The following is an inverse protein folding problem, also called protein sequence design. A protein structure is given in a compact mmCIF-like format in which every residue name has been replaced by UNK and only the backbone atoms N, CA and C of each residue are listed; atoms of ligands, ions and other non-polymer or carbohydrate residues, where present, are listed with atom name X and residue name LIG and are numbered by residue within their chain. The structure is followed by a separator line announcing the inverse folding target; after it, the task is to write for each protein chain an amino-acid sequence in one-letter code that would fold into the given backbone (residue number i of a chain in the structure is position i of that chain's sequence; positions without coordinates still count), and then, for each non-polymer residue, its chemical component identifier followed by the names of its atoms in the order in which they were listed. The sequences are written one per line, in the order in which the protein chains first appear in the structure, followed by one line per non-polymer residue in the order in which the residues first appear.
data_IF_624391868960
#
_entry.id   IF_624391868960
#
_cell.length_a   1.000
_cell.length_b   1.000
_cell.length_c   1.000
_cell.angle_alpha   90.00
_cell.angle_beta   90.00
_cell.angle_gamma   90.00
#
_symmetry.space_group_name_H-M   'P 1'
#
loop_
_entity.id
_entity.type
_entity.pdbx_description
1 polymer ?
#
# COMPACT_ATOMS: atom_id res chain seq x y z
N UNK A 1 29.88 13.43 10.21
CA UNK A 1 29.43 14.49 10.92
C UNK A 1 27.82 13.84 11.06
N UNK A 2 27.26 13.93 12.19
CA UNK A 2 25.17 13.49 11.93
C UNK A 2 24.79 15.02 11.86
N UNK A 3 23.92 14.83 10.91
CA UNK A 3 23.33 15.85 10.43
C UNK A 3 21.90 16.27 11.74
N UNK A 4 22.02 17.57 12.14
CA UNK A 4 21.29 17.50 12.96
C UNK A 4 19.37 17.60 12.50
N UNK A 5 18.64 16.79 12.30
CA UNK A 5 17.29 17.07 11.59
C UNK A 5 17.07 18.19 12.28
N UNK A 6 16.49 19.41 12.22
CA UNK A 6 15.86 20.98 12.27
C UNK A 6 14.07 20.06 12.60
N UNK A 7 13.83 19.75 13.22
CA UNK A 7 12.01 19.26 13.86
C UNK A 7 11.27 20.45 13.76
N UNK A 8 11.61 22.05 14.00
CA UNK A 8 10.94 22.91 14.00
C UNK A 8 11.14 23.98 12.46
N UNK A 9 10.37 24.20 11.40
CA UNK A 9 10.26 25.48 10.82
C UNK A 9 9.60 26.66 11.31
N UNK A 10 10.70 27.90 11.32
CA UNK A 10 9.82 29.07 11.59
C UNK A 10 8.54 29.26 11.24
N UNK A 11 7.56 29.63 12.03
CA UNK A 11 6.16 29.91 11.26
C UNK A 11 5.73 30.67 10.42
N UNK A 12 6.49 31.14 9.59
CA UNK A 12 6.74 31.81 8.32
C UNK A 12 6.76 31.11 7.23
N UNK A 13 7.14 30.15 7.49
CA UNK A 13 7.49 29.18 6.43
C UNK A 13 6.28 27.97 6.09
N UNK A 14 4.71 28.45 7.15
CA UNK A 14 3.66 27.60 7.04
C UNK A 14 3.06 27.22 5.92
N UNK A 15 3.35 28.13 4.38
CA UNK A 15 2.43 27.79 3.00
C UNK A 15 3.83 27.07 2.18
N UNK A 16 5.27 26.41 2.69
CA UNK A 16 6.03 26.09 2.08
C UNK A 16 6.95 25.14 2.34
N UNK A 17 7.12 24.48 1.80
CA UNK A 17 8.40 23.51 2.75
C UNK A 17 9.17 22.76 1.63
N UNK A 18 10.56 22.51 1.80
CA UNK A 18 11.65 22.30 1.67
C UNK A 18 11.77 21.09 1.07
N UNK A 19 12.40 21.26 -0.49
CA UNK A 19 12.66 19.75 -1.32
C UNK A 19 14.24 20.15 -1.94
N UNK A 20 14.90 18.67 -1.35
CA UNK A 20 16.57 19.23 -1.74
C UNK A 20 17.47 19.86 -0.91
N UNK A 21 18.08 20.59 -1.69
CA UNK A 21 19.45 21.64 -0.34
C UNK A 21 18.70 22.96 -0.88
N UNK A 22 17.73 23.54 -1.51
CA UNK A 22 17.72 24.54 -1.43
C UNK A 22 15.97 25.21 -2.41
N UNK A 23 15.48 24.12 -2.92
CA UNK A 23 14.04 24.17 -3.48
C UNK A 23 12.86 24.21 -2.09
N UNK A 24 12.14 25.46 -2.70
CA UNK A 24 11.32 25.58 -1.82
C UNK A 24 9.85 25.31 -2.73
N UNK A 25 8.61 24.34 -2.12
CA UNK A 25 7.16 23.87 -3.09
C UNK A 25 6.72 24.17 -1.84
N UNK A 26 5.15 24.84 -2.87
CA UNK A 26 3.81 25.19 -1.87
C UNK A 26 3.40 23.62 -1.27
N UNK A 27 2.86 23.72 -0.68
CA UNK A 27 2.76 22.71 0.55
C UNK A 27 1.62 21.85 -0.52
N UNK A 28 0.57 22.44 -1.34
CA UNK A 28 -0.46 21.85 -2.05
C UNK A 28 0.26 21.57 -3.55
N UNK A 29 1.18 21.71 -3.48
CA UNK A 29 2.45 20.78 -4.63
C UNK A 29 2.36 19.21 -4.18
N UNK A 30 1.77 18.50 -5.38
CA UNK A 30 1.54 17.00 -5.80
C UNK A 30 3.02 16.73 -5.28
N UNK A 31 3.64 16.79 -5.65
CA UNK A 31 5.20 16.27 -5.03
C UNK A 31 5.09 15.83 -3.26
N UNK A 32 4.69 17.23 -3.04
CA UNK A 32 4.87 17.12 -1.43
C UNK A 32 3.36 16.10 -0.92
N UNK A 33 2.55 16.27 -1.88
CA UNK A 33 1.59 15.41 -1.51
C UNK A 33 1.90 13.67 -1.51
N UNK A 34 2.62 13.65 -2.41
CA UNK A 34 3.18 12.17 -2.76
C UNK A 34 3.73 11.92 -1.46
N UNK A 35 4.92 12.68 -0.96
CA UNK A 35 5.84 12.26 -0.70
C UNK A 35 5.21 12.57 0.98
N UNK A 36 4.18 13.06 1.54
CA UNK A 36 3.31 13.14 2.61
C UNK A 36 2.39 12.03 2.89
N UNK A 37 1.70 11.20 1.91
CA UNK A 37 1.02 9.96 1.51
C UNK A 37 1.77 9.22 1.76
N UNK A 38 2.98 9.08 1.32
CA UNK A 38 4.17 7.51 1.51
C UNK A 38 4.38 7.72 3.39
N UNK A 39 4.60 8.76 3.69
CA UNK A 39 4.17 8.61 5.32
C UNK A 39 3.49 8.86 5.85
N UNK A 40 2.38 9.03 5.98
CA UNK A 40 0.91 8.35 6.26
C UNK A 40 0.59 6.89 6.00
N UNK A 41 0.88 6.34 4.67
CA UNK A 41 1.31 5.17 4.41
C UNK A 41 1.67 4.14 5.26
N UNK A 42 3.04 4.59 5.55
CA UNK A 42 4.13 4.18 6.68
C UNK A 42 4.06 4.18 8.30
N UNK A 43 2.91 5.43 8.54
CA UNK A 43 2.15 5.70 9.71
C UNK A 43 1.25 4.60 10.14
N UNK A 44 0.64 4.30 9.12
CA UNK A 44 -0.62 3.21 9.39
C UNK A 44 -0.09 1.63 9.37
N UNK A 45 1.19 1.30 8.82
CA UNK A 45 1.76 0.15 8.78
C UNK A 45 2.47 -0.01 10.40
N UNK A 46 2.86 0.88 10.71
CA UNK A 46 3.30 1.49 12.18
C UNK A 46 2.16 0.96 13.56
N UNK A 47 0.93 1.53 12.90
CA UNK A 47 -0.28 1.12 13.29
C UNK A 47 -0.17 -0.14 13.26
N UNK A 48 -0.14 -1.31 12.61
CA UNK A 48 -0.31 -2.75 12.42
C UNK A 48 0.76 -3.21 13.15
N UNK A 49 1.76 -2.63 13.23
CA UNK A 49 3.08 -3.26 13.92
C UNK A 49 3.00 -3.35 15.45
N UNK A 50 1.76 -2.21 16.21
CA UNK A 50 1.81 -2.20 17.47
C UNK A 50 1.12 -4.07 17.91
N UNK A 51 0.21 -3.79 17.30
CA UNK A 51 -0.37 -5.41 16.99
C UNK A 51 0.16 -6.88 16.85
N UNK A 52 1.68 -6.63 16.00
CA UNK A 52 1.98 -7.65 15.39
C UNK A 52 3.39 -7.60 16.16
N UNK A 53 4.02 -7.29 16.82
CA UNK A 53 5.40 -6.85 17.65
C UNK A 53 4.93 -7.49 18.81
N UNK A 54 3.87 -7.55 19.70
CA UNK A 54 3.79 -8.63 20.83
C UNK A 54 3.08 -9.89 20.53
N UNK A 55 2.87 -9.93 19.62
CA UNK A 55 2.12 -11.36 19.34
C UNK A 55 3.02 -12.54 18.55
N UNK A 56 4.38 -13.73 19.05
CA UNK A 56 4.74 -14.21 18.64
C UNK A 56 4.81 -15.24 17.33
N UNK A 57 3.78 -15.68 17.18
CA UNK A 57 2.99 -16.30 15.49
C UNK A 57 2.94 -15.09 14.59
N UNK A 58 3.09 -13.67 14.84
CA UNK A 58 3.63 -12.79 13.63
C UNK A 58 4.97 -12.25 13.69
N UNK A 59 5.56 -12.44 14.37
CA UNK A 59 6.93 -12.41 14.41
C UNK A 59 7.69 -12.32 13.47
N UNK A 60 7.45 -13.06 12.34
CA UNK A 60 8.02 -13.05 10.57
C UNK A 60 7.55 -12.02 10.41
N UNK A 61 6.15 -11.81 10.27
CA UNK A 61 5.73 -10.70 9.36
C UNK A 61 6.25 -8.92 10.21
N UNK A 62 5.82 -9.51 11.27
CA UNK A 62 6.83 -8.11 11.76
C UNK A 62 7.99 -7.74 11.46
N UNK A 63 8.71 -8.57 11.33
CA UNK A 63 10.13 -8.10 10.87
C UNK A 63 9.82 -7.60 9.27
N UNK A 64 9.29 -8.38 8.29
CA UNK A 64 8.47 -8.17 7.20
C UNK A 64 7.85 -6.75 7.30
N UNK A 65 7.06 -6.31 8.08
CA UNK A 65 7.05 -4.95 8.21
C UNK A 65 7.51 -4.17 8.38
N UNK A 66 8.95 -3.81 9.46
CA UNK A 66 9.73 -3.20 9.44
C UNK A 66 10.99 -2.96 8.56
N UNK A 67 11.25 -3.79 7.54
CA UNK A 67 11.52 -4.01 6.15
C UNK A 67 10.89 -2.70 5.60
N UNK A 68 9.59 -3.09 5.40
CA UNK A 68 8.60 -2.22 4.42
C UNK A 68 8.89 -0.97 4.49
N UNK A 69 8.61 -0.83 6.46
CA UNK A 69 8.93 0.61 7.09
C UNK A 69 10.02 1.55 6.59
N UNK A 70 11.50 1.17 6.76
CA UNK A 70 12.45 1.48 5.91
C UNK A 70 12.28 1.20 4.20
N UNK A 71 11.89 0.81 3.95
CA UNK A 71 11.70 0.55 2.38
C UNK A 71 10.80 2.07 1.50
N UNK A 72 10.36 2.26 2.83
CA UNK A 72 9.38 3.83 2.93
C UNK A 72 10.05 4.99 2.84
N UNK A 73 10.73 5.15 4.05
CA UNK A 73 11.46 6.34 3.94
C UNK A 73 12.79 6.34 2.57
N UNK A 74 13.69 5.11 2.19
CA UNK A 74 13.98 5.10 0.99
C UNK A 74 13.21 5.72 -0.56
N UNK A 75 11.92 5.48 -0.46
CA UNK A 75 11.11 5.69 -1.17
C UNK A 75 11.03 7.52 -0.92
N UNK A 76 10.58 7.95 0.16
CA UNK A 76 10.41 9.18 0.53
C UNK A 76 11.78 9.63 0.48
N UNK A 77 13.12 9.77 0.34
CA UNK A 77 13.92 10.21 0.05
C UNK A 77 14.21 10.24 -1.55
N UNK A 78 14.15 9.23 -2.59
CA UNK A 78 13.67 8.73 -3.90
C UNK A 78 12.81 10.14 -4.20
N UNK A 79 11.76 10.36 -3.47
CA UNK A 79 10.74 11.30 -3.84
C UNK A 79 11.16 12.92 -3.67
N UNK A 80 11.92 13.02 -2.62
CA UNK A 80 12.02 14.38 -2.17
C UNK A 80 13.43 14.50 -2.94
N UNK A 81 14.11 14.09 -3.49
CA UNK A 81 15.44 14.50 -4.57
C UNK A 81 15.11 13.96 -6.29
N UNK A 82 14.28 14.76 -6.87
CA UNK A 82 13.78 14.02 -8.31
C UNK A 82 15.15 14.07 -9.22
N UNK A 83 15.40 13.19 -9.91
CA UNK A 83 16.18 13.34 -10.85
C UNK A 83 16.26 13.87 -12.25
N UNK A 84 15.59 15.67 -11.71
CA UNK A 84 15.86 16.88 -12.92
C UNK A 84 16.64 17.22 -13.53
N UNK A 85 18.14 16.33 -13.34
CA UNK A 85 19.23 17.07 -13.89
C UNK A 85 19.83 15.86 -14.63
N UNK A 86 20.36 16.22 -16.11
CA UNK A 86 21.28 15.10 -17.30
C UNK A 86 22.29 14.75 -16.76
N UNK A 87 22.50 14.78 -15.26
CA UNK A 87 23.41 13.83 -14.19
C UNK A 87 23.21 13.33 -12.88
N UNK A 88 22.93 11.81 -13.00
CA UNK A 88 22.31 11.30 -11.54
C UNK A 88 22.89 11.18 -10.82
N UNK A 89 22.82 11.39 -9.43
CA UNK A 89 23.29 11.94 -8.03
C UNK A 89 23.69 9.97 -8.05
N UNK A 90 25.06 9.49 -8.18
CA UNK A 90 24.74 7.72 -7.40
C UNK A 90 25.11 7.75 -6.35
N UNK A 91 24.93 8.78 -5.54
CA UNK A 91 24.71 8.58 -4.11
C UNK A 91 23.19 9.00 -3.41
N UNK A 92 22.69 8.92 -4.42
CA UNK A 92 21.08 9.50 -4.26
C UNK A 92 20.12 7.88 -3.38
N UNK A 93 19.50 7.97 -2.97
CA UNK A 93 18.68 6.84 -2.52
C UNK A 93 17.48 7.13 -3.55
N UNK A 94 17.31 5.24 -3.83
CA UNK A 94 16.35 4.94 -4.56
C UNK A 94 15.44 3.83 -4.53
N UNK A 95 14.39 3.88 -4.97
CA UNK A 95 13.87 2.58 -5.37
C UNK A 95 14.66 1.69 -6.25
N UNK A 96 14.62 0.47 -5.92
CA UNK A 96 15.65 -0.71 -6.98
C UNK A 96 14.32 -1.67 -7.47
N UNK A 97 14.32 -2.51 -8.09
CA UNK A 97 14.34 -3.72 -8.26
C UNK A 97 14.09 -4.70 -7.65
N UNK A 98 15.27 -4.80 -6.77
CA UNK A 98 15.78 -6.34 -5.87
C UNK A 98 14.61 -5.70 -4.70
N UNK A 99 14.23 -4.58 -3.75
CA UNK A 99 13.52 -4.23 -2.99
C UNK A 99 11.56 -4.63 -3.36
N UNK A 100 11.31 -4.79 -4.78
CA UNK A 100 10.22 -5.01 -5.57
C UNK A 100 10.35 -6.62 -5.66
N UNK A 101 11.15 -7.02 -5.77
CA UNK A 101 11.35 -8.31 -6.27
C UNK A 101 11.27 -9.29 -4.52
N UNK A 102 11.64 -8.41 -3.58
CA UNK A 102 11.84 -8.76 -1.71
C UNK A 102 10.36 -9.00 -1.93
N UNK A 103 9.84 -7.94 -2.50
CA UNK A 103 8.29 -7.79 -1.89
C UNK A 103 7.35 -8.82 -2.23
N UNK A 104 7.85 -9.11 -3.51
CA UNK A 104 6.77 -10.08 -4.33
C UNK A 104 7.38 -11.44 -3.89
N UNK A 105 8.56 -11.97 -3.13
CA UNK A 105 8.69 -12.86 -2.60
C UNK A 105 8.30 -13.15 -1.70
N UNK A 106 8.00 -12.04 -0.76
CA UNK A 106 7.26 -11.89 0.59
C UNK A 106 5.34 -12.44 0.55
N UNK A 107 5.14 -11.31 -0.55
CA UNK A 107 3.57 -11.95 -1.43
C UNK A 107 3.51 -13.16 -1.12
N UNK A 108 4.04 -14.13 -2.36
CA UNK A 108 3.95 -15.35 -2.45
C UNK A 108 3.90 -16.36 -1.46
N UNK A 109 5.29 -16.06 -0.16
CA UNK A 109 5.18 -16.83 1.10
C UNK A 109 4.37 -16.87 1.79
N UNK A 110 3.73 -15.97 1.92
CA UNK A 110 2.24 -15.55 2.79
C UNK A 110 1.23 -16.49 1.97
N UNK A 111 0.80 -16.15 0.84
CA UNK A 111 -0.35 -16.40 0.19
C UNK A 111 -0.21 -18.10 -0.23
N UNK A 112 1.25 -18.75 0.13
CA UNK A 112 1.47 -20.40 -0.10
C UNK A 112 -0.02 -20.54 0.73
N UNK A 113 0.33 -20.45 2.39
CA UNK A 113 -1.05 -20.89 2.83
C UNK A 113 -2.29 -20.50 3.00
N UNK A 114 -3.14 -19.39 2.01
CA UNK A 114 -4.24 -18.97 1.60
C UNK A 114 -5.12 -19.93 1.14
N UNK A 115 -6.03 -20.20 1.56
CA UNK A 115 -7.23 -21.01 0.80
C UNK A 115 -7.72 -19.35 -0.19
N UNK A 116 -8.32 -20.06 -1.52
CA UNK A 116 -8.49 -19.02 -2.44
C UNK A 116 -9.91 -18.23 -1.99
N UNK A 117 -10.39 -17.07 -2.56
CA UNK A 117 -11.31 -16.19 -2.59
C UNK A 117 -12.49 -16.46 -2.85
N UNK A 118 -13.93 -17.03 -2.58
CA UNK A 118 -15.03 -16.96 -3.37
C UNK A 118 -15.95 -15.55 -2.84
N UNK A 119 -15.22 -14.35 -2.54
CA UNK A 119 -16.12 -13.16 -1.97
C UNK A 119 -15.11 -12.35 -1.73
N UNK A 120 -15.53 -11.24 -1.74
CA UNK A 120 -14.73 -9.60 -0.83
C UNK A 120 -14.35 -9.46 0.56
N UNK A 121 -13.11 -9.72 1.13
CA UNK A 121 -13.07 -9.20 1.90
C UNK A 121 -13.46 -8.18 2.37
N UNK A 122 -14.55 -8.15 4.04
CA UNK A 122 -14.57 -6.83 4.65
C UNK A 122 -12.94 -5.91 5.27
N UNK A 123 -12.63 -5.38 5.77
CA UNK A 123 -11.74 -4.54 6.77
C UNK A 123 -12.27 -5.09 7.92
N UNK A 124 -11.25 -6.41 7.75
CA UNK A 124 -11.54 -6.64 9.90
C UNK A 124 -10.80 -7.64 9.98
N UNK A 125 -11.42 -8.00 11.35
CA UNK A 125 -10.88 -9.73 11.99
C UNK A 125 -9.99 -8.90 13.35
N UNK A 126 -9.10 -9.34 13.25
CA UNK A 126 -7.82 -9.51 14.38
C UNK A 126 -7.94 -8.23 14.22
N UNK A 127 -7.73 -7.59 15.63
CA UNK A 127 -6.59 -6.01 15.70
C UNK A 127 -5.58 -5.20 14.52
N UNK A 128 -4.60 -6.68 14.34
CA UNK A 128 -3.10 -6.37 13.34
C UNK A 128 -4.01 -6.53 11.75
N UNK A 129 -5.15 -7.38 11.48
CA UNK A 129 -5.94 -7.46 10.21
C UNK A 129 -6.32 -6.64 10.13
N UNK A 130 -7.69 -5.23 10.72
CA UNK A 130 -7.94 -4.45 10.74
C UNK A 130 -7.19 -2.94 10.70
N UNK A 131 -6.17 -2.68 10.97
CA UNK A 131 -4.66 -1.89 11.07
C UNK A 131 -4.08 -2.45 9.56
N UNK A 132 -3.76 -3.44 9.25
CA UNK A 132 -3.15 -3.60 8.32
C UNK A 132 -3.80 -3.37 6.30
N UNK A 133 -5.41 -3.69 7.11
CA UNK A 133 -6.59 -3.29 5.71
C UNK A 133 -6.60 -1.83 5.76
N UNK A 134 -6.13 -0.54 6.65
CA UNK A 134 -6.44 0.54 6.89
C UNK A 134 -4.95 1.04 6.19
N UNK A 135 -4.08 0.15 6.46
CA UNK A 135 -2.86 0.71 5.75
C UNK A 135 -2.78 0.43 4.20
N UNK A 136 -3.11 -0.93 3.50
CA UNK A 136 -3.16 -1.12 2.10
C UNK A 136 -3.92 0.12 1.80
N UNK A 137 -5.30 0.61 2.21
CA UNK A 137 -6.18 1.35 1.48
C UNK A 137 -5.33 3.17 1.78
N UNK A 138 -4.67 3.14 2.71
CA UNK A 138 -3.69 4.40 2.54
C UNK A 138 -2.94 4.18 1.65
N UNK A 139 -1.96 2.88 1.16
CA UNK A 139 -0.99 2.52 0.36
C UNK A 139 -1.66 2.84 -0.91
N UNK A 140 -2.59 2.72 -1.10
CA UNK A 140 -3.98 2.55 -2.51
C UNK A 140 -3.53 3.74 -2.83
N UNK A 141 -4.05 5.06 -1.77
CA UNK A 141 -3.95 6.69 -2.04
C UNK A 141 -2.87 6.73 -2.90
N UNK A 142 -2.02 6.45 -1.92
CA UNK A 142 -0.39 7.19 -2.30
C UNK A 142 0.03 6.53 -3.89
N UNK A 143 -0.73 5.32 -4.07
CA UNK A 143 -0.35 4.65 -5.26
C UNK A 143 -0.97 5.39 -6.52
N UNK A 144 -2.14 5.83 -5.92
CA UNK A 144 -3.45 7.00 -7.19
C UNK A 144 -1.98 8.46 -6.97
N UNK A 145 -1.44 9.03 -6.40
CA UNK A 145 -0.95 10.19 -5.79
C UNK A 145 0.60 10.13 -6.82
N UNK A 146 1.51 8.97 -6.56
CA UNK A 146 2.50 8.54 -7.42
C UNK A 146 2.18 8.65 -8.83
N UNK A 147 1.02 7.68 -9.15
CA UNK A 147 1.00 7.82 -10.31
C UNK A 147 0.70 8.87 -10.89
N UNK A 148 -0.69 9.72 -10.27
CA UNK A 148 -0.69 11.33 -10.76
C UNK A 148 1.07 12.34 -10.92
N UNK A 149 1.60 12.29 -9.79
CA UNK A 149 2.67 12.84 -10.37
C UNK A 149 3.72 12.44 -11.67
N UNK A 150 4.17 10.64 -11.76
CA UNK A 150 4.09 10.69 -12.76
C UNK A 150 3.94 11.22 -13.98
N UNK A 151 3.32 11.19 -14.34
CA UNK A 151 2.42 11.68 -15.15
C UNK A 151 1.85 13.20 -15.40
N UNK A 152 2.70 14.05 -14.42
CA UNK A 152 3.20 15.85 -14.37
C UNK A 152 3.90 15.87 -15.66
N UNK A 153 3.82 17.00 -16.30
CA UNK A 153 4.70 17.77 -17.13
C UNK A 153 5.72 17.92 -16.44
N UNK A 154 7.33 17.79 -16.54
CA UNK A 154 8.41 17.98 -15.89
C UNK A 154 8.55 17.47 -14.58
N UNK A 155 7.55 16.18 -14.09
CA UNK A 155 7.77 15.85 -12.99
C UNK A 155 8.85 14.29 -13.19
N UNK A 156 9.14 13.57 -12.53
CA UNK A 156 9.90 12.24 -12.61
C UNK A 156 9.46 11.29 -11.13
N UNK A 157 9.08 10.19 -11.73
CA UNK A 157 8.89 9.23 -10.34
C UNK A 157 9.86 7.74 -11.26
N UNK A 158 10.46 7.14 -10.78
CA UNK A 158 11.21 5.78 -10.94
C UNK A 158 9.86 5.02 -11.34
N UNK A 159 10.45 3.74 -12.30
CA UNK A 159 9.44 2.70 -12.51
C UNK A 159 9.54 1.84 -11.15
N UNK A 160 10.83 1.62 -10.70
CA UNK A 160 10.65 0.68 -9.45
C UNK A 160 9.45 1.32 -8.22
N UNK A 161 9.44 2.35 -8.06
CA UNK A 161 8.84 2.86 -6.97
C UNK A 161 7.48 2.99 -7.16
N UNK A 162 7.13 3.32 -8.40
CA UNK A 162 5.50 2.82 -8.83
C UNK A 162 5.11 1.46 -8.27
N UNK A 163 6.48 0.54 -9.16
CA UNK A 163 6.26 -0.92 -8.76
C UNK A 163 6.16 -1.64 -7.06
N UNK A 164 6.95 -0.52 -6.35
CA UNK A 164 6.88 -1.26 -5.37
C UNK A 164 5.86 -0.87 -4.39
N UNK A 165 5.16 0.30 -4.43
CA UNK A 165 3.89 1.09 -3.98
C UNK A 165 2.65 -0.07 -4.54
N UNK A 166 2.43 -0.14 -5.86
CA UNK A 166 1.39 -1.43 -6.34
C UNK A 166 1.74 -2.49 -5.36
N UNK A 167 2.97 -3.27 -5.76
CA UNK A 167 2.71 -4.41 -4.45
C UNK A 167 2.87 -4.49 -3.01
N UNK A 168 3.06 -3.19 -2.82
CA UNK A 168 3.15 -3.03 -1.31
C UNK A 168 0.82 -3.21 -0.67
N UNK A 169 0.45 -2.72 -2.03
CA UNK A 169 -0.34 -2.85 -1.84
C UNK A 169 -1.41 -4.48 -1.60
N UNK A 170 -0.84 -5.12 -2.42
CA UNK A 170 -0.90 -6.36 -2.75
C UNK A 170 -0.25 -7.44 -1.15
N UNK A 171 0.76 -7.01 -1.25
CA UNK A 171 1.63 -7.54 0.40
C UNK A 171 0.47 -7.04 2.00
N UNK A 172 -0.04 -6.08 1.84
CA UNK A 172 -0.78 -5.70 3.08
C UNK A 172 -1.96 -6.41 2.69
N UNK A 173 -2.92 -6.53 1.52
CA UNK A 173 -3.83 -7.58 1.73
C UNK A 173 -3.44 -8.98 2.55
N UNK A 174 -2.57 -9.44 2.22
CA UNK A 174 -2.01 -10.68 1.72
C UNK A 174 -1.82 -10.93 3.28
N UNK A 175 -1.09 -10.04 3.98
CA UNK A 175 -0.47 -10.27 5.19
C UNK A 175 -1.72 -10.04 6.41
N UNK A 176 -3.23 -9.32 5.93
CA UNK A 176 -4.24 -9.12 6.76
C UNK A 176 -5.12 -10.36 6.79
N UNK A 177 -4.86 -11.04 5.95
CA UNK A 177 -5.50 -12.21 5.73
C UNK A 177 -4.75 -13.18 6.51
N UNK A 178 -2.98 -13.09 6.29
CA UNK A 178 -2.60 -14.76 7.39
C UNK A 178 -2.71 -14.28 9.05
N UNK A 179 -3.01 -13.33 8.90
CA UNK A 179 -2.75 -12.40 10.67
C UNK A 179 -4.63 -12.81 11.38
N UNK A 180 -5.26 -13.09 9.99
CA UNK A 180 -6.82 -13.46 10.13
C UNK A 180 -6.77 -15.12 9.97
N UNK A 181 -5.80 -16.19 11.55
CA UNK A 181 -5.71 -17.62 10.86
C UNK A 181 -5.48 -18.19 9.73
N UNK A 182 -4.44 -17.49 8.78
CA UNK A 182 -4.59 -17.86 7.45
C UNK A 182 -5.83 -17.57 6.63
N UNK A 183 -6.98 -16.98 6.53
CA UNK A 183 -7.98 -16.64 5.93
C UNK A 183 -9.74 -17.16 6.72
N UNK A 184 -9.17 -18.08 8.03
CA UNK A 184 -9.98 -18.62 8.08
C UNK A 184 -11.31 -17.25 8.98
N UNK A 185 -11.07 -16.57 9.51
CA UNK A 185 -11.53 -15.71 10.09
C UNK A 185 -11.53 -14.10 9.53
N UNK A 186 -11.50 -14.40 8.02
CA UNK A 186 -11.97 -13.49 7.35
C UNK A 186 -13.59 -13.17 7.16
N UNK A 187 -13.86 -11.90 7.08
CA UNK A 187 -15.25 -11.33 7.42
C UNK A 187 -15.52 -11.13 5.71
N UNK A 188 -16.73 -12.24 5.47
CA UNK A 188 -16.71 -12.02 4.08
C UNK A 188 -18.03 -11.30 3.76
N UNK A 189 -17.99 -10.57 2.47
CA UNK A 189 -18.97 -9.57 1.81
C UNK A 189 -20.22 -10.34 1.91
N UNK A 190 -21.26 -10.15 2.13
CA UNK A 190 -22.89 -10.63 1.60
C UNK A 190 -23.49 -9.65 0.95
N UNK A 191 -23.23 -10.05 -0.49
CA UNK A 191 -24.21 -8.73 -1.51
C UNK A 191 -25.73 -8.59 -0.67
N UNK A 192 -26.09 -7.44 -0.18
CA UNK A 192 -27.65 -6.89 -0.51
C UNK A 192 -27.69 -7.79 0.76
N UNK A 193 -27.06 -7.97 1.89
CA UNK A 193 -27.68 -8.18 3.65
C UNK A 193 -28.48 -7.66 4.38
N UNK A 194 -28.43 -6.08 3.80
CA UNK A 194 -29.16 -5.20 5.16
C UNK A 194 -30.21 -4.37 3.87
N UNK A 195 -30.68 -5.25 2.74
CA UNK A 195 -31.59 -4.73 1.72
C UNK A 195 -32.82 -5.13 2.30
N UNK A 196 -33.64 -4.17 2.53
CA UNK A 196 -35.18 -5.02 3.14
C UNK A 196 -35.82 -5.28 1.46
N UNK A 197 -36.15 -6.72 1.20
CA UNK A 197 -36.81 -6.98 0.40
C UNK A 197 -38.05 -5.98 0.42
N UNK A 198 -38.45 -4.86 -0.86
CA UNK A 198 -39.73 -4.37 -1.57
C UNK A 198 -40.39 -5.29 -1.63
N UNK A 199 -41.67 -5.17 -0.94
CA UNK A 199 -42.63 -6.47 -1.32
C UNK A 199 -43.33 -5.80 -2.56
N UNK A 200 -42.80 -5.75 -3.67
CA UNK A 200 -43.59 -5.55 -5.08
C UNK A 200 -42.41 -5.82 -6.73
N UNK A 201 -43.27 -6.82 -6.64
CA UNK A 201 -42.81 -7.46 -8.05
C UNK A 201 -41.89 -8.68 -7.59
N UNK A 202 -42.25 -9.67 -8.04
CA UNK A 202 -42.21 -11.30 -8.46
C UNK A 202 -41.01 -10.76 -9.36
N UNK A 203 -39.66 -10.33 -9.27
CA UNK A 203 -38.31 -10.85 -10.63
C UNK A 203 -38.07 -12.40 -10.00
N UNK A 204 -38.09 -12.94 -10.93
CA UNK A 204 -38.34 -14.30 -10.65
C UNK A 204 -36.47 -14.30 -10.82
N UNK A 205 -36.33 -15.74 -10.06
CA UNK A 205 -35.00 -16.18 -10.06
C UNK A 205 -34.87 -16.57 -10.92
N UNK A 206 -34.16 -15.81 -12.39
CA UNK A 206 -33.34 -16.08 -13.15
C UNK A 206 -31.89 -16.81 -12.43
N UNK A 207 -32.06 -18.22 -12.60
CA UNK A 207 -31.03 -18.70 -12.40
C UNK A 207 -29.62 -17.99 -12.95
N UNK A 208 -28.60 -18.24 -11.53
CA UNK A 208 -27.01 -17.50 -11.61
C UNK A 208 -26.23 -18.65 -12.73
N UNK A 209 -25.80 -18.16 -13.76
CA UNK A 209 -25.15 -18.99 -14.66
C UNK A 209 -24.17 -19.60 -13.49
N UNK A 210 -24.15 -20.85 -13.41
CA UNK A 210 -23.33 -22.42 -13.71
C UNK A 210 -21.92 -21.83 -13.30
N UNK A 211 -21.45 -22.03 -12.32
CA UNK A 211 -19.65 -22.19 -12.29
C UNK A 211 -19.38 -22.46 -13.69
N UNK A 212 -18.37 -21.62 -14.20
CA UNK A 212 -17.14 -22.32 -15.23
C UNK A 212 -17.25 -21.56 -16.60
N UNK A 213 -16.63 -20.46 -16.24
CA UNK A 213 -16.34 -20.13 -17.79
C UNK A 213 -14.87 -19.16 -17.67
N UNK A 214 -13.84 -18.57 -16.49
CA UNK A 214 -13.56 -17.83 -16.17
C UNK A 214 -12.25 -17.87 -15.75
N UNK A 215 -11.37 -19.44 -16.19
CA UNK A 215 -10.51 -20.23 -15.14
C UNK A 215 -10.08 -20.71 -16.75
N UNK A 216 -9.38 -20.21 -17.71
CA UNK A 216 -7.98 -20.31 -18.38
C UNK A 216 -7.69 -19.69 -19.22
N UNK A 217 -6.16 -18.48 -18.80
CA UNK A 217 -5.48 -17.93 -19.38
C UNK A 217 -4.51 -17.31 -18.63
N UNK A 218 -3.55 -18.45 -18.13
CA UNK A 218 -2.31 -17.64 -17.47
C UNK A 218 -2.16 -16.87 -16.83
N UNK A 219 -2.38 -15.67 -15.86
CA UNK A 219 -2.52 -14.81 -14.70
C UNK A 219 -2.74 -15.34 -13.46
N UNK A 220 -1.73 -15.15 -12.61
CA UNK A 220 -1.61 -15.48 -11.35
C UNK A 220 -3.07 -14.55 -10.74
N UNK A 221 -2.86 -15.42 -9.80
CA UNK A 221 -4.21 -15.36 -8.62
C UNK A 221 -4.37 -14.28 -8.32
N UNK A 222 -3.92 -13.06 -8.29
CA UNK A 222 -4.68 -11.83 -7.56
C UNK A 222 -5.16 -10.89 -8.53
N UNK A 223 -6.36 -11.27 -8.43
CA UNK A 223 -7.06 -10.68 -9.68
C UNK A 223 -8.48 -10.02 -8.99
N UNK A 224 -8.20 -9.77 -7.68
CA UNK A 224 -9.47 -8.45 -7.12
C UNK A 224 -8.51 -7.35 -6.74
N UNK A 225 -8.01 -6.64 -7.86
CA UNK A 225 -8.04 -4.74 -7.51
C UNK A 225 -9.06 -4.41 -7.23
N UNK A 226 -9.29 -3.75 -5.71
CA UNK A 226 -10.04 -2.93 -5.41
C UNK A 226 -9.48 -1.28 -5.59
#
# INVERSE_FOLDING_TARGET
MASKFVVALPAETMSATSLGADEQRPMDDLRIDAYGVIDEANSAIGLARVATVTDPDCAKLDAMLLCVQNDLFDLGADLYMPELNAKPDPEALRIIQSQVDRLESKINELNADLAPLDSFVLPGGSPAAAALHLARAVTRRAERVLVALANEPGEMVGEPALKYVNRLSDFLFVAARHVNRKGESDILWVPGQNRKSSSAGAYSAASHPTRGKYLNQGQSPVGYRI
#
